data_IF_255058270545
#
_entry.id   IF_255058270545
#
_cell.length_a   1.000
_cell.length_b   1.000
_cell.length_c   1.000
_cell.angle_alpha   90.00
_cell.angle_beta   90.00
_cell.angle_gamma   90.00
#
_symmetry.space_group_name_H-M   'P 1'
#
loop_
_entity.id
_entity.type
_entity.pdbx_description
1 polymer ?
#
# COMPACT_ATOMS: atom_id res chain seq x y z
N UNK A 1 -21.80 -21.41 23.74
CA UNK A 1 -20.22 -21.10 24.18
C UNK A 1 -19.72 -21.58 22.94
N UNK A 2 -19.81 -22.86 22.42
CA UNK A 2 -19.22 -23.22 20.69
C UNK A 2 -18.68 -22.13 19.53
N UNK A 3 -19.85 -21.17 19.72
CA UNK A 3 -19.68 -20.10 18.78
C UNK A 3 -19.25 -18.64 19.16
N UNK A 4 -18.69 -18.37 20.57
CA UNK A 4 -18.78 -17.47 21.03
C UNK A 4 -17.56 -16.84 20.57
N UNK A 5 -16.97 -18.14 20.10
CA UNK A 5 -15.15 -17.20 19.30
C UNK A 5 -15.63 -16.51 17.57
N UNK A 6 -16.23 -17.47 17.23
CA UNK A 6 -16.49 -16.98 15.57
C UNK A 6 -17.66 -15.72 15.59
N UNK A 7 -18.74 -15.51 16.63
CA UNK A 7 -19.54 -14.13 17.01
C UNK A 7 -18.72 -12.93 16.83
N UNK A 8 -17.84 -13.45 18.07
CA UNK A 8 -16.58 -12.28 18.40
C UNK A 8 -16.05 -11.70 17.33
N UNK A 9 -15.09 -12.81 16.61
CA UNK A 9 -14.12 -12.92 15.17
C UNK A 9 -15.01 -12.27 14.07
N UNK A 10 -16.20 -12.26 13.87
CA UNK A 10 -17.58 -11.90 13.22
C UNK A 10 -17.61 -10.48 12.78
N UNK A 11 -17.87 -9.99 14.64
CA UNK A 11 -17.76 -8.75 14.67
C UNK A 11 -16.64 -7.74 14.77
N UNK A 12 -15.54 -8.32 15.04
CA UNK A 12 -14.69 -7.45 14.70
C UNK A 12 -13.65 -7.48 13.35
N UNK A 13 -14.41 -8.19 12.36
CA UNK A 13 -14.12 -8.45 11.42
C UNK A 13 -14.99 -7.41 10.62
N UNK A 14 -16.29 -7.45 10.64
CA UNK A 14 -17.17 -6.66 10.46
C UNK A 14 -17.09 -5.24 10.72
N UNK A 15 -16.47 -4.57 11.44
CA UNK A 15 -16.05 -3.00 12.47
C UNK A 15 -15.04 -2.90 11.72
N UNK A 16 -13.98 -3.93 11.14
CA UNK A 16 -12.37 -3.55 10.93
C UNK A 16 -12.65 -2.99 9.74
N UNK A 17 -13.65 -3.87 8.91
CA UNK A 17 -14.33 -3.86 6.95
C UNK A 17 -14.81 -2.84 6.86
N UNK A 18 -15.89 -2.79 7.73
CA UNK A 18 -16.98 -1.83 7.59
C UNK A 18 -16.29 0.01 7.58
N UNK A 19 -15.57 0.10 8.98
CA UNK A 19 -14.44 1.26 9.34
C UNK A 19 -13.99 1.92 7.59
N UNK A 20 -13.05 0.48 7.48
CA UNK A 20 -12.26 0.98 6.23
C UNK A 20 -12.98 1.37 5.27
N UNK A 21 -14.41 0.65 4.76
CA UNK A 21 -15.17 1.13 3.79
C UNK A 21 -15.44 2.42 3.50
N UNK A 22 -16.00 2.94 4.84
CA UNK A 22 -16.52 4.03 5.01
C UNK A 22 -15.10 5.80 4.97
N UNK A 23 -13.75 5.22 5.11
CA UNK A 23 -13.02 6.40 5.19
C UNK A 23 -12.63 6.22 3.45
N UNK A 24 -12.49 4.61 2.68
CA UNK A 24 -11.90 4.73 1.53
C UNK A 24 -12.78 5.29 0.77
N UNK A 25 -14.37 5.18 1.11
CA UNK A 25 -15.45 6.31 0.29
C UNK A 25 -15.00 7.41 0.29
N UNK A 26 -14.61 8.28 1.52
CA UNK A 26 -14.26 9.58 2.05
C UNK A 26 -13.07 9.95 0.48
N UNK A 27 -11.83 9.10 0.64
CA UNK A 27 -11.07 9.77 -0.26
C UNK A 27 -11.83 9.71 -1.79
N UNK A 28 -12.55 8.63 -2.10
CA UNK A 28 -13.10 8.47 -3.20
C UNK A 28 -13.61 10.06 -3.33
N UNK A 29 -14.50 10.24 -2.39
CA UNK A 29 -15.20 11.97 -2.85
C UNK A 29 -14.82 12.52 -2.93
N UNK A 30 -13.20 12.83 -2.27
CA UNK A 30 -12.55 14.06 -1.89
C UNK A 30 -11.98 13.94 -3.05
N UNK A 31 -11.23 12.60 -4.03
CA UNK A 31 -10.64 12.68 -5.67
C UNK A 31 -11.53 13.23 -6.73
N UNK A 32 -12.64 12.51 -5.99
CA UNK A 32 -13.76 13.37 -6.85
C UNK A 32 -14.75 14.75 -6.95
N UNK A 33 -14.03 15.47 -5.74
CA UNK A 33 -14.17 16.84 -5.92
C UNK A 33 -12.86 17.69 -6.92
N UNK A 34 -12.52 17.08 -7.28
CA UNK A 34 -11.22 17.95 -8.34
C UNK A 34 -12.03 18.26 -9.70
N UNK A 35 -11.57 19.12 -10.66
CA UNK A 35 -12.05 19.71 -12.17
C UNK A 35 -12.10 18.14 -12.63
N UNK A 36 -12.98 18.01 -13.72
CA UNK A 36 -13.14 17.13 -14.75
C UNK A 36 -12.23 16.91 -15.72
N UNK A 37 -11.00 15.68 -15.61
CA UNK A 37 -10.04 15.72 -16.94
C UNK A 37 -10.71 14.66 -17.66
N UNK A 38 -10.22 14.28 -18.67
CA UNK A 38 -10.72 12.65 -19.70
C UNK A 38 -9.56 11.98 -19.66
N UNK A 39 -9.44 10.95 -19.00
CA UNK A 39 -8.34 10.10 -18.95
C UNK A 39 -9.36 8.62 -19.50
N UNK A 40 -9.88 8.70 -19.71
CA UNK A 40 -10.57 7.53 -20.49
C UNK A 40 -10.15 6.90 -21.80
N UNK A 41 -9.51 7.98 -22.44
CA UNK A 41 -8.50 7.25 -23.77
C UNK A 41 -7.82 6.12 -23.74
N UNK A 42 -7.43 5.60 -25.09
CA UNK A 42 -6.12 4.52 -24.74
C UNK A 42 -6.47 3.42 -24.12
N UNK A 43 -7.74 2.93 -23.85
CA UNK A 43 -7.67 2.07 -22.40
C UNK A 43 -6.93 0.53 -22.35
N UNK A 44 -6.57 0.03 -24.07
CA UNK A 44 -5.31 -1.16 -23.62
C UNK A 44 -3.90 -0.46 -23.81
N UNK A 45 -3.83 0.67 -23.69
CA UNK A 45 -2.04 1.27 -23.72
C UNK A 45 -2.27 1.62 -22.07
N UNK A 46 -3.13 2.02 -21.64
CA UNK A 46 -3.33 2.29 -20.12
C UNK A 46 -3.32 0.81 -19.21
N UNK A 47 -3.71 -0.10 -19.61
CA UNK A 47 -3.83 -1.69 -18.94
C UNK A 47 -2.61 -1.81 -19.18
N UNK A 48 -2.10 -1.90 -20.47
CA UNK A 48 -0.59 -2.25 -20.30
C UNK A 48 0.79 -1.55 -19.56
N UNK A 49 0.05 -0.31 -19.43
CA UNK A 49 1.31 0.93 -18.68
C UNK A 49 1.09 0.07 -17.24
N UNK A 50 -0.39 0.47 -16.87
CA UNK A 50 -0.26 -0.39 -15.57
C UNK A 50 0.32 -1.80 -14.67
N UNK A 51 0.20 -2.73 -15.88
CA UNK A 51 0.87 -4.22 -15.49
C UNK A 51 2.23 -3.79 -15.61
N UNK A 52 2.55 -3.09 -16.56
CA UNK A 52 4.28 -3.20 -16.57
C UNK A 52 4.98 -2.33 -15.59
N UNK A 53 4.26 -1.73 -14.59
CA UNK A 53 4.66 -0.76 -13.73
C UNK A 53 4.34 -1.02 -12.62
N UNK A 54 2.95 -1.44 -12.30
CA UNK A 54 2.57 -1.41 -10.98
C UNK A 54 2.76 -3.04 -10.69
N UNK A 55 2.51 -4.16 -11.71
CA UNK A 55 3.17 -5.53 -11.51
C UNK A 55 4.33 -6.13 -11.96
N UNK A 56 5.43 -5.39 -12.97
CA UNK A 56 6.25 -5.73 -13.36
C UNK A 56 7.84 -4.84 -12.50
N UNK A 57 7.11 -3.66 -11.67
CA UNK A 57 7.45 -3.07 -10.44
C UNK A 57 8.71 -2.57 -11.47
N UNK A 58 8.85 -2.15 -12.69
CA UNK A 58 10.08 -1.73 -13.55
C UNK A 58 10.71 -0.56 -13.13
N UNK A 59 9.62 0.67 -12.61
CA UNK A 59 10.89 1.84 -12.11
C UNK A 59 11.16 1.64 -10.92
N UNK A 60 11.03 0.44 -9.74
CA UNK A 60 11.44 0.24 -8.29
C UNK A 60 12.99 0.30 -8.39
N UNK A 61 13.16 -1.26 -9.31
CA UNK A 61 14.39 -1.66 -10.13
C UNK A 61 15.67 -0.95 -10.31
N UNK A 62 15.19 -0.07 -10.66
CA UNK A 62 16.38 1.00 -10.69
C UNK A 62 17.32 1.36 -9.82
N UNK A 63 16.76 1.76 -8.49
CA UNK A 63 17.58 1.25 -7.24
C UNK A 63 17.61 -0.14 -6.53
N UNK A 64 18.78 -0.78 -7.13
CA UNK A 64 18.71 -2.21 -6.89
C UNK A 64 18.72 -2.67 -5.45
N UNK A 65 19.17 -2.24 -4.65
CA UNK A 65 18.84 -2.69 -3.12
C UNK A 65 17.70 -2.31 -3.07
N UNK A 66 17.15 -0.92 -3.12
CA UNK A 66 15.72 -0.60 -2.45
C UNK A 66 14.80 -1.37 -3.55
N UNK A 67 14.60 -1.77 -4.40
CA UNK A 67 14.22 -2.63 -5.43
C UNK A 67 14.16 -3.55 -4.82
N UNK A 68 14.98 -4.58 -5.05
CA UNK A 68 14.96 -6.38 -3.76
C UNK A 68 14.18 -6.02 -3.43
N UNK A 69 14.67 -5.62 -2.07
CA UNK A 69 13.92 -5.38 -0.96
C UNK A 69 12.15 -5.43 -0.63
N UNK A 70 11.91 -4.26 -1.73
CA UNK A 70 10.92 -4.23 -1.87
C UNK A 70 10.24 -5.30 -2.68
N UNK A 71 10.88 -5.96 -4.10
CA UNK A 71 10.06 -6.81 -4.72
C UNK A 71 9.69 -7.63 -3.84
N UNK A 72 10.57 -8.28 -2.48
CA UNK A 72 10.46 -9.51 -1.47
C UNK A 72 8.98 -9.37 -0.85
N UNK A 73 8.96 -8.12 -0.30
CA UNK A 73 7.87 -7.24 0.44
C UNK A 73 6.59 -7.02 -0.68
N UNK A 74 6.41 -7.15 -1.67
CA UNK A 74 5.33 -6.82 -2.19
C UNK A 74 4.91 -8.43 -3.03
N UNK A 75 5.88 -9.22 -3.28
CA UNK A 75 5.69 -10.99 -3.70
C UNK A 75 4.79 -11.74 -2.12
N UNK A 76 5.74 -11.22 -1.20
CA UNK A 76 5.04 -11.37 -0.05
C UNK A 76 3.64 -11.09 0.23
N UNK A 77 3.37 -9.84 0.34
CA UNK A 77 2.31 -9.31 0.76
C UNK A 77 1.15 -9.94 -0.49
N UNK A 78 1.53 -10.05 -2.13
CA UNK A 78 0.69 -10.75 -2.55
C UNK A 78 0.12 -12.39 -2.40
N UNK A 79 1.05 -13.38 -2.05
CA UNK A 79 1.07 -14.15 -2.20
C UNK A 79 0.34 -14.59 -0.48
N UNK A 80 1.28 -13.88 0.29
CA UNK A 80 0.34 -14.16 1.98
C UNK A 80 -1.16 -13.48 2.39
N UNK A 81 -1.65 -13.23 1.30
CA UNK A 81 -3.20 -12.46 1.15
C UNK A 81 -3.85 -14.39 0.96
N UNK A 82 -3.25 -15.45 0.56
CA UNK A 82 -4.27 -16.37 0.56
C UNK A 82 -3.95 -16.97 1.82
N UNK A 83 -3.07 -16.87 2.60
CA UNK A 83 -3.27 -17.22 3.78
C UNK A 83 -3.88 -16.81 5.25
N UNK A 84 -4.42 -15.35 4.62
CA UNK A 84 -5.27 -14.44 5.52
C UNK A 84 -6.69 -14.50 5.14
N UNK A 85 -6.78 -15.46 4.05
CA UNK A 85 -8.13 -16.30 3.59
C UNK A 85 -8.37 -17.28 4.55
N UNK A 86 -7.40 -18.30 4.71
CA UNK A 86 -7.79 -19.16 5.52
C UNK A 86 -8.38 -18.66 6.70
N UNK A 87 -6.92 -17.49 7.30
CA UNK A 87 -7.28 -17.22 8.50
C UNK A 87 -8.79 -16.89 8.66
N UNK A 88 -9.58 -15.94 7.58
CA UNK A 88 -10.53 -15.22 7.86
C UNK A 88 -11.65 -16.76 7.71
N UNK A 89 -11.59 -17.51 7.27
CA UNK A 89 -12.53 -18.61 6.84
C UNK A 89 -12.68 -19.25 8.41
N UNK A 90 -11.19 -19.76 8.90
CA UNK A 90 -10.98 -20.52 9.88
C UNK A 90 -11.41 -19.82 11.36
N UNK A 91 -11.02 -18.47 11.50
CA UNK A 91 -12.03 -17.44 12.22
C UNK A 91 -13.73 -17.56 12.14
N UNK A 92 -14.58 -17.48 11.07
CA UNK A 92 -15.78 -17.77 10.57
C UNK A 92 -16.65 -18.54 11.08
N UNK A 93 -15.82 -20.10 10.52
CA UNK A 93 -16.18 -21.78 10.89
C UNK A 93 -15.58 -22.08 12.12
N UNK A 94 -14.60 -21.66 12.72
CA UNK A 94 -14.35 -22.09 13.80
C UNK A 94 -13.56 -23.78 13.46
N UNK A 95 -12.85 -23.58 12.33
CA UNK A 95 -11.93 -24.75 11.20
C UNK A 95 -10.89 -24.43 11.87
N UNK A 96 -9.89 -25.69 11.57
CA UNK A 96 -8.03 -25.17 12.02
C UNK A 96 -7.75 -25.79 10.28
N UNK A 97 -6.45 -24.89 10.04
CA UNK A 97 -6.39 -25.01 8.25
C UNK A 97 -7.20 -25.91 7.22
N UNK A 98 -8.36 -25.15 6.54
CA UNK A 98 -9.36 -25.76 6.31
C UNK A 98 -8.86 -25.98 4.82
N UNK A 99 -8.09 -25.69 3.82
CA UNK A 99 -7.09 -25.68 2.92
C UNK A 99 -6.25 -27.03 2.76
N UNK A 100 -5.84 -27.28 4.20
CA UNK A 100 -4.93 -28.57 4.54
C UNK A 100 -5.74 -30.25 3.57
N UNK A 101 -6.87 -30.11 3.29
CA UNK A 101 -6.94 -31.49 2.25
C UNK A 101 -6.79 -31.48 0.54
N UNK A 102 -6.21 -29.81 0.07
CA UNK A 102 -5.40 -29.69 -1.22
C UNK A 102 -3.89 -30.75 -1.30
N UNK A 103 -3.49 -31.21 -0.16
CA UNK A 103 -2.22 -32.32 0.13
C UNK A 103 -1.01 -31.44 -0.11
N UNK A 104 -0.43 -32.09 -0.95
CA UNK A 104 1.09 -31.40 -1.45
C UNK A 104 1.24 -29.87 -2.12
N UNK A 105 0.19 -29.63 -2.83
CA UNK A 105 -0.01 -28.37 -3.13
C UNK A 105 0.07 -27.14 -2.08
N UNK A 106 -1.11 -27.54 -0.69
CA UNK A 106 -1.27 -26.80 0.84
C UNK A 106 0.32 -26.53 1.17
N UNK A 107 0.76 -28.14 1.16
CA UNK A 107 2.35 -27.87 1.93
C UNK A 107 3.75 -27.25 1.19
N UNK A 108 3.67 -26.62 0.07
CA UNK A 108 4.80 -26.38 -1.01
C UNK A 108 3.77 -24.52 -0.43
N UNK A 109 2.26 -24.70 -0.14
CA UNK A 109 1.80 -23.29 -0.09
C UNK A 109 2.55 -22.46 1.55
N UNK A 110 2.34 -23.64 2.38
CA UNK A 110 2.74 -23.03 3.33
C UNK A 110 4.33 -22.84 3.91
N UNK A 111 4.88 -23.29 2.81
CA UNK A 111 5.90 -23.30 3.03
C UNK A 111 6.86 -22.24 2.31
N UNK A 112 5.93 -21.70 1.15
CA UNK A 112 6.41 -20.40 0.79
C UNK A 112 5.90 -19.21 1.24
N UNK A 113 4.95 -19.53 2.23
CA UNK A 113 4.34 -18.49 3.25
C UNK A 113 5.48 -18.13 4.60
N UNK A 114 6.27 -19.06 5.17
CA UNK A 114 7.06 -19.35 5.91
C UNK A 114 8.10 -18.35 5.46
N UNK A 115 8.67 -19.04 4.19
CA UNK A 115 9.90 -18.52 3.70
C UNK A 115 10.09 -17.13 3.35
N UNK A 116 8.40 -16.30 2.38
CA UNK A 116 8.58 -15.15 2.25
C UNK A 116 8.54 -14.29 3.06
N UNK A 117 7.77 -14.88 5.42
CA UNK A 117 7.39 -13.95 6.23
C UNK A 117 9.17 -13.53 6.57
N UNK A 118 9.43 -14.53 6.53
CA UNK A 118 10.93 -14.42 6.82
C UNK A 118 11.78 -13.54 6.34
N UNK A 119 12.15 -13.68 4.82
CA UNK A 119 12.86 -12.74 4.16
C UNK A 119 12.10 -11.39 3.89
N UNK A 120 10.82 -11.06 4.26
CA UNK A 120 9.88 -9.85 5.02
C UNK A 120 10.44 -9.31 6.01
N UNK A 121 10.69 -9.98 6.98
CA UNK A 121 11.43 -10.01 8.05
C UNK A 121 12.58 -9.45 8.01
N UNK A 122 13.30 -10.01 7.11
CA UNK A 122 14.72 -9.70 6.86
C UNK A 122 14.91 -8.10 6.57
N UNK A 123 14.19 -8.25 5.04
CA UNK A 123 13.74 -6.79 4.14
C UNK A 123 14.09 -5.50 4.73
N UNK A 124 12.28 -5.96 5.81
CA UNK A 124 11.92 -4.78 7.00
C UNK A 124 13.02 -4.41 7.93
N UNK A 125 13.69 -4.87 8.15
CA UNK A 125 15.02 -4.76 9.40
C UNK A 125 15.81 -3.51 8.46
N UNK A 126 16.04 -4.11 7.14
CA UNK A 126 17.45 -3.91 6.37
C UNK A 126 16.67 -2.47 6.29
N UNK A 127 15.32 -2.10 5.79
CA UNK A 127 15.02 -0.83 5.62
C UNK A 127 14.82 0.07 6.74
N UNK A 128 15.05 -0.44 7.93
CA UNK A 128 14.74 0.10 9.19
C UNK A 128 16.11 0.55 9.48
N UNK A 129 16.84 -0.39 9.32
CA UNK A 129 18.57 0.36 9.28
C UNK A 129 18.92 1.69 8.30
N UNK A 130 18.27 1.61 7.33
CA UNK A 130 18.65 2.17 6.15
C UNK A 130 18.17 3.55 6.33
N UNK A 131 16.93 3.64 6.77
CA UNK A 131 16.38 4.68 7.22
C UNK A 131 16.14 5.60 8.56
N UNK A 132 17.19 4.76 9.62
CA UNK A 132 17.16 5.20 10.99
C UNK A 132 18.67 5.54 11.41
N UNK A 133 19.44 4.42 11.00
CA UNK A 133 21.12 4.81 11.38
C UNK A 133 21.94 5.27 9.90
N UNK A 134 21.67 4.48 8.88
CA UNK A 134 22.44 5.66 7.67
C UNK A 134 22.03 6.69 7.70
N UNK A 135 20.65 7.24 7.52
CA UNK A 135 20.31 8.52 7.93
C UNK A 135 20.46 9.24 6.49
N UNK A 136 20.09 8.61 5.03
CA UNK A 136 19.97 9.32 3.84
C UNK A 136 19.46 10.42 3.70
N UNK A 137 20.57 11.36 2.60
CA UNK A 137 20.08 12.64 2.68
C UNK A 137 18.95 13.17 2.35
N UNK A 138 18.20 12.40 1.49
CA UNK A 138 16.82 12.58 1.17
C UNK A 138 15.45 12.21 1.83
N UNK A 139 15.83 11.44 3.05
CA UNK A 139 15.18 11.02 4.20
C UNK A 139 15.43 12.06 5.58
N UNK A 140 16.62 13.10 5.24
CA UNK A 140 16.64 14.06 6.42
C UNK A 140 16.98 15.32 5.99
N UNK A 141 15.57 15.54 5.07
CA UNK A 141 15.05 16.68 4.64
C UNK A 141 14.23 17.66 5.32
N UNK A 142 14.14 18.82 5.53
CA UNK A 142 13.06 19.85 6.13
C UNK A 142 11.61 19.19 6.15
N UNK A 143 11.54 19.01 5.06
CA UNK A 143 9.83 18.35 4.41
C UNK A 143 9.39 16.84 4.96
N UNK A 144 10.97 16.20 5.24
CA UNK A 144 9.69 15.20 5.99
C UNK A 144 10.33 14.84 7.37
N UNK A 145 10.35 15.94 8.06
CA UNK A 145 10.70 16.04 9.56
C UNK A 145 9.30 15.63 9.92
N UNK A 146 9.12 14.87 11.02
CA UNK A 146 7.74 14.61 12.24
C UNK A 146 6.91 13.62 11.67
N UNK A 147 5.50 13.88 11.07
CA UNK A 147 4.88 12.80 10.76
C UNK A 147 5.02 11.75 9.81
N UNK A 148 5.58 12.12 8.89
CA UNK A 148 6.27 11.48 7.78
C UNK A 148 7.28 10.58 8.28
N UNK A 149 8.39 10.83 8.86
CA UNK A 149 8.71 10.16 9.83
C UNK A 149 8.80 8.97 10.11
N UNK A 150 8.16 9.59 10.97
CA UNK A 150 7.29 8.32 12.29
C UNK A 150 6.02 7.35 11.55
N UNK A 151 5.56 8.51 10.85
CA UNK A 151 4.02 7.22 9.81
C UNK A 151 5.18 5.99 9.19
N UNK A 152 6.42 6.18 8.54
CA UNK A 152 7.28 4.94 8.06
C UNK A 152 7.86 4.02 9.18
N UNK A 153 8.06 4.57 10.37
CA UNK A 153 8.52 2.96 11.51
C UNK A 153 7.65 3.08 11.89
N UNK A 154 6.37 3.47 11.90
CA UNK A 154 5.19 2.64 12.92
C UNK A 154 4.92 1.40 11.67
N UNK A 155 5.13 1.69 10.36
CA UNK A 155 4.31 0.75 9.51
C UNK A 155 5.89 -0.39 9.39
N UNK A 156 7.02 0.12 9.56
CA UNK A 156 7.85 -0.94 9.60
C UNK A 156 7.82 -2.28 11.00
N UNK A 157 7.39 -1.11 12.11
CA UNK A 157 7.31 -1.68 13.10
C UNK A 157 6.04 -2.85 13.11
N UNK A 158 4.73 -1.97 12.43
CA UNK A 158 3.77 -3.16 12.47
C UNK A 158 4.05 -4.16 11.49
N UNK A 159 4.95 -4.13 10.56
CA UNK A 159 5.29 -5.35 9.67
C UNK A 159 6.42 -5.99 10.58
N UNK A 160 6.87 -5.76 11.17
CA UNK A 160 8.23 -6.91 12.32
C UNK A 160 7.21 -7.59 13.27
N UNK A 161 6.36 -6.81 13.96
CA UNK A 161 4.86 -7.36 14.96
C UNK A 161 4.46 -8.74 13.90
N UNK A 162 3.62 -8.61 13.34
CA UNK A 162 2.84 -8.54 12.59
C UNK A 162 3.76 -10.79 11.51
N UNK A 163 4.74 -10.11 11.19
CA UNK A 163 5.49 -10.95 10.87
C UNK A 163 5.86 -12.58 11.59
N UNK A 164 6.57 -11.59 13.04
CA UNK A 164 7.01 -12.56 13.80
C UNK A 164 5.70 -13.11 14.68
N UNK A 165 4.56 -12.56 14.86
CA UNK A 165 3.36 -12.79 15.08
C UNK A 165 3.20 -14.57 14.29
N UNK A 166 2.80 -13.97 12.72
CA UNK A 166 2.82 -15.44 11.97
C UNK A 166 3.97 -16.22 12.07
N UNK A 167 5.00 -16.30 12.31
CA UNK A 167 6.07 -17.55 12.33
C UNK A 167 6.15 -17.38 13.72
N UNK A 168 5.78 -17.04 15.00
CA UNK A 168 5.31 -17.92 16.17
C UNK A 168 4.05 -18.57 16.14
N UNK A 169 2.89 -18.40 15.27
CA UNK A 169 1.99 -18.83 15.45
C UNK A 169 2.38 -20.48 14.83
N UNK A 170 3.08 -20.08 13.71
CA UNK A 170 3.18 -21.03 12.77
C UNK A 170 4.16 -22.37 13.83
N UNK A 171 5.09 -21.71 14.18
CA UNK A 171 6.01 -22.40 14.77
C UNK A 171 5.05 -23.31 16.15
N UNK A 172 4.33 -22.40 16.73
CA UNK A 172 3.51 -23.36 17.93
C UNK A 172 2.49 -24.74 17.09
N UNK A 173 2.17 -24.25 16.00
CA UNK A 173 1.21 -24.75 15.32
C UNK A 173 2.12 -26.33 15.34
N UNK A 174 3.41 -26.34 14.19
CA UNK A 174 3.77 -26.84 13.78
C UNK A 174 4.40 -27.95 15.29
N UNK A 175 4.86 -27.52 16.45
CA UNK A 175 5.21 -28.15 17.61
C UNK A 175 4.10 -29.24 18.23
N UNK A 176 2.85 -28.03 18.05
CA UNK A 176 1.16 -29.09 18.15
C UNK A 176 0.99 -30.06 17.67
N UNK A 177 1.29 -30.03 16.53
CA UNK A 177 1.42 -31.60 15.17
C UNK A 177 2.03 -32.31 15.66
N UNK A 178 3.45 -32.28 16.02
CA UNK A 178 4.58 -32.87 16.48
C UNK A 178 3.67 -33.76 17.83
N UNK A 179 3.20 -33.18 18.33
CA UNK A 179 2.96 -33.52 20.10
C UNK A 179 1.63 -34.16 19.70
N UNK A 180 1.04 -34.91 18.47
CA UNK A 180 -0.31 -35.17 18.03
C UNK A 180 -1.41 -34.60 18.92
N UNK A 181 -1.79 -33.07 18.89
CA UNK A 181 -2.56 -32.87 19.86
C UNK A 181 -3.91 -32.38 19.08
N UNK A 182 -4.73 -33.54 19.98
CA UNK A 182 -6.23 -33.19 19.14
C UNK A 182 -6.47 -32.33 18.85
N UNK A 183 -6.71 -31.55 17.60
CA UNK A 183 -7.71 -30.61 16.89
C UNK A 183 -6.67 -30.17 15.58
N UNK A 184 -5.38 -30.78 15.90
CA UNK A 184 -4.37 -30.14 14.76
C UNK A 184 -4.05 -30.73 13.79
N UNK A 185 -4.34 -30.42 12.59
CA UNK A 185 -4.35 -31.68 11.65
C UNK A 185 -2.57 -31.45 11.26
N UNK A 186 -2.13 -32.84 10.98
CA UNK A 186 -0.39 -32.69 10.26
C UNK A 186 -0.62 -32.33 8.88
N UNK A 187 -0.21 -31.20 8.49
CA UNK A 187 -0.69 -30.28 7.72
C UNK A 187 0.24 -29.01 7.53
N UNK A 188 1.16 -29.08 6.31
CA UNK A 188 2.02 -27.77 5.85
C UNK A 188 3.16 -27.92 5.78
N UNK A 189 4.49 -27.63 5.29
CA UNK A 189 5.96 -27.45 5.19
C UNK A 189 6.16 -26.48 5.61
N UNK A 190 7.25 -26.68 6.95
CA UNK A 190 7.75 -25.17 7.96
C UNK A 190 8.97 -25.55 7.83
N UNK A 191 9.92 -24.88 6.90
CA UNK A 191 11.03 -24.95 6.78
C UNK A 191 11.51 -23.55 7.74
N UNK A 192 11.10 -22.58 7.92
CA UNK A 192 11.75 -21.70 9.50
C UNK A 192 10.91 -22.28 10.38
N UNK A 193 9.99 -22.27 10.74
CA UNK A 193 9.36 -22.40 12.19
C UNK A 193 9.77 -23.74 12.95
N UNK A 194 10.28 -24.66 11.90
CA UNK A 194 11.14 -25.60 12.53
C UNK A 194 11.91 -25.09 13.06
N UNK A 195 12.92 -23.88 13.36
CA UNK A 195 13.87 -23.83 13.56
C UNK A 195 13.16 -22.72 15.15
N UNK A 196 12.47 -22.41 14.84
CA UNK A 196 11.86 -21.14 16.39
C UNK A 196 10.98 -22.88 17.61
N UNK A 197 10.65 -23.94 16.95
CA UNK A 197 9.77 -24.73 17.83
C UNK A 197 10.51 -25.19 18.85
N UNK A 198 11.90 -25.52 19.01
CA UNK A 198 12.57 -25.73 20.39
C UNK A 198 12.68 -25.08 20.98
N UNK A 199 12.07 -23.63 21.29
CA UNK A 199 11.43 -22.72 22.28
C UNK A 199 10.50 -23.38 23.03
N UNK A 200 10.03 -24.19 22.24
CA UNK A 200 8.83 -24.49 23.35
C UNK A 200 8.73 -26.13 24.07
N UNK A 201 10.10 -26.50 23.79
CA UNK A 201 10.81 -27.99 24.57
C UNK A 201 10.28 -27.56 26.02
N UNK A 202 9.97 -28.72 26.70
CA UNK A 202 9.55 -29.00 28.35
C UNK A 202 8.58 -27.91 28.69
N UNK A 203 7.84 -27.35 27.71
CA UNK A 203 6.23 -26.02 27.69
C UNK A 203 5.03 -27.25 27.80
N UNK A 204 4.09 -27.21 29.00
CA UNK A 204 2.77 -28.12 28.87
C UNK A 204 2.22 -27.69 27.68
N UNK A 205 2.05 -27.92 26.75
CA UNK A 205 0.81 -28.42 25.63
C UNK A 205 -0.43 -27.10 26.01
N UNK A 206 -0.94 -27.01 27.02
CA UNK A 206 -1.66 -26.20 27.04
C UNK A 206 -1.52 -24.52 26.97
N UNK A 207 0.37 -24.81 27.76
CA UNK A 207 0.41 -22.94 27.27
C UNK A 207 0.81 -22.79 25.92
N UNK A 208 1.00 -23.86 24.77
CA UNK A 208 1.65 -23.88 23.45
C UNK A 208 0.65 -23.56 23.11
N UNK A 209 -0.75 -24.06 23.40
CA UNK A 209 -1.58 -23.75 22.95
C UNK A 209 -2.38 -22.37 22.77
N UNK A 210 -2.00 -22.04 24.42
CA UNK A 210 -2.20 -20.56 24.32
C UNK A 210 -1.69 -18.92 23.51
N UNK A 211 -0.30 -19.81 23.29
CA UNK A 211 0.77 -19.14 22.68
C UNK A 211 -0.07 -19.20 21.35
N UNK A 212 -0.23 -19.99 21.03
CA UNK A 212 -0.93 -20.59 19.14
C UNK A 212 -2.06 -19.43 19.08
N UNK A 213 -3.16 -19.38 20.18
CA UNK A 213 -4.22 -18.91 19.65
C UNK A 213 -4.21 -16.99 20.07
N UNK A 214 -3.08 -16.75 21.05
CA UNK A 214 -2.96 -15.39 21.40
C UNK A 214 -2.28 -14.81 20.09
N UNK A 215 -0.94 -15.66 19.43
CA UNK A 215 -0.38 -15.05 18.11
C UNK A 215 -1.69 -14.52 17.21
N UNK A 216 -2.13 -15.90 16.61
CA UNK A 216 -3.31 -15.82 15.86
C UNK A 216 -4.06 -14.49 16.03
N UNK A 217 -5.15 -14.16 16.89
CA UNK A 217 -5.90 -13.41 17.28
C UNK A 217 -4.99 -12.07 17.25
N UNK A 218 -3.94 -11.83 17.91
CA UNK A 218 -3.01 -10.62 17.53
C UNK A 218 -2.76 -10.33 16.39
N UNK A 219 -2.89 -11.45 15.30
CA UNK A 219 -2.02 -11.09 13.92
C UNK A 219 -3.29 -10.98 13.38
N UNK A 220 -5.09 -11.57 13.68
CA UNK A 220 -5.53 -10.75 12.61
C UNK A 220 -6.19 -9.94 12.94
N UNK A 221 -6.28 -9.63 14.08
CA UNK A 221 -6.32 -8.19 14.81
C UNK A 221 -5.45 -7.26 14.53
N UNK A 222 -5.09 -7.40 14.31
CA UNK A 222 -2.83 -6.51 14.05
C UNK A 222 -3.57 -6.22 12.34
N UNK A 223 -3.77 -7.03 11.83
CA UNK A 223 -4.21 -7.01 10.30
C UNK A 223 -5.01 -5.97 9.97
N UNK A 224 -6.59 -5.85 10.61
CA UNK A 224 -7.47 -5.17 10.66
C UNK A 224 -7.64 -4.21 11.22
N UNK A 225 -6.29 -3.49 12.27
CA UNK A 225 -6.00 -1.76 12.63
C UNK A 225 -5.30 -1.60 11.42
N UNK A 226 -4.00 -2.34 11.23
CA UNK A 226 -3.40 -1.68 9.99
C UNK A 226 -4.29 -1.20 8.92
N UNK A 227 -4.67 -1.92 8.28
CA UNK A 227 -5.92 -2.27 7.28
C UNK A 227 -6.64 -0.50 7.60
N UNK A 228 -6.78 -0.82 8.54
CA UNK A 228 -7.59 0.85 8.90
C UNK A 228 -6.55 2.28 9.08
N UNK A 229 -5.50 1.52 9.54
CA UNK A 229 -4.29 2.29 9.40
C UNK A 229 -3.85 3.15 7.95
N UNK A 230 -3.97 1.93 7.12
CA UNK A 230 -3.61 2.49 5.79
C UNK A 230 -4.11 3.90 5.33
N UNK A 231 -5.81 4.46 5.59
CA UNK A 231 -6.19 5.55 4.99
C UNK A 231 -5.37 6.89 5.61
N UNK A 232 -4.59 6.82 6.98
CA UNK A 232 -4.13 8.12 7.22
C UNK A 232 -2.39 7.92 7.20
N UNK A 233 -1.57 6.68 6.55
CA UNK A 233 -0.63 6.81 6.68
C UNK A 233 -0.14 7.06 4.67
N UNK A 234 1.46 6.41 4.71
CA UNK A 234 2.30 6.63 3.54
C UNK A 234 1.46 5.18 2.82
N UNK A 235 1.30 3.84 3.37
CA UNK A 235 1.27 2.80 3.09
C UNK A 235 0.18 2.70 2.33
N UNK A 236 -0.78 4.00 2.23
CA UNK A 236 -2.01 3.69 1.59
C UNK A 236 -1.70 4.04 -0.32
N UNK A 237 -0.68 4.32 -0.44
CA UNK A 237 -0.13 4.00 -1.58
C UNK A 237 -0.55 2.45 -2.19
N UNK A 238 -0.18 2.06 -1.68
CA UNK A 238 -0.44 0.51 -1.78
C UNK A 238 -1.94 0.10 -3.19
N UNK A 239 -2.84 0.87 -2.05
CA UNK A 239 -4.10 0.95 -3.27
C UNK A 239 -4.21 1.66 -4.33
N UNK A 240 -3.44 3.00 -4.09
CA UNK A 240 -3.98 3.74 -5.06
C UNK A 240 -2.78 4.20 -6.23
N UNK A 241 -1.45 3.34 -6.00
CA UNK A 241 -0.84 3.03 -7.46
C UNK A 241 -0.93 2.34 -8.43
N UNK A 242 -2.39 1.75 -8.07
CA UNK A 242 -2.73 0.53 -9.44
C UNK A 242 -4.01 2.05 -10.10
N UNK A 243 -4.34 2.47 -9.73
CA UNK A 243 -5.70 3.74 -10.59
C UNK A 243 -4.47 4.89 -11.21
N UNK A 244 -3.22 5.22 -10.36
CA UNK A 244 -2.97 6.47 -10.44
C UNK A 244 -1.70 5.66 -11.55
N UNK A 245 -1.12 4.64 -11.51
CA UNK A 245 -0.70 4.26 -12.71
C UNK A 245 -1.11 3.95 -14.28
N UNK A 246 -2.38 3.34 -13.73
CA UNK A 246 -3.34 3.20 -14.95
C UNK A 246 -3.88 4.53 -15.96
N UNK A 247 -4.36 5.75 -14.92
CA UNK A 247 -4.38 6.96 -15.24
C UNK A 247 -3.45 8.37 -15.60
N UNK A 248 -2.27 7.52 -15.72
CA UNK A 248 -1.14 8.02 -15.89
C UNK A 248 -1.01 8.91 -17.45
N UNK A 249 -0.54 9.89 -17.13
CA UNK A 249 -0.30 10.58 -18.35
C UNK A 249 0.49 9.83 -19.90
N UNK A 250 -0.05 9.33 -21.21
CA UNK A 250 0.24 8.65 -22.23
C UNK A 250 1.41 9.43 -23.05
N UNK A 251 0.93 11.36 -22.96
CA UNK A 251 1.53 12.39 -23.61
C UNK A 251 3.02 11.75 -23.26
N UNK A 252 4.25 12.08 -24.50
CA UNK A 252 5.80 12.41 -24.35
C UNK A 252 5.80 13.34 -23.10
N UNK A 253 7.17 13.13 -22.50
CA UNK A 253 7.33 13.66 -20.95
C UNK A 253 7.88 15.17 -21.55
N UNK A 254 7.44 16.60 -21.11
CA UNK A 254 7.65 17.92 -20.96
C UNK A 254 6.60 18.34 -22.28
N UNK A 255 5.71 17.90 -22.45
CA UNK A 255 4.43 17.83 -23.31
C UNK A 255 4.15 18.90 -22.77
N UNK A 256 3.31 19.92 -22.71
CA UNK A 256 2.59 21.53 -22.22
C UNK A 256 1.70 21.26 -22.44
N UNK A 257 -0.31 21.33 -22.06
CA UNK A 257 -0.93 21.29 -22.21
C UNK A 257 -1.47 22.26 -23.29
N UNK A 258 -1.63 22.98 -24.17
CA UNK A 258 -2.71 24.11 -24.47
C UNK A 258 -3.53 24.68 -24.12
N UNK A 259 -3.19 26.10 -23.51
CA UNK A 259 -4.40 26.71 -23.06
C UNK A 259 -5.32 27.36 -24.00
N UNK A 260 -6.83 26.76 -24.09
CA UNK A 260 -7.38 27.26 -25.15
C UNK A 260 -7.58 28.68 -25.37
N UNK A 261 -7.87 29.53 -24.17
CA UNK A 261 -8.20 30.98 -23.99
C UNK A 261 -6.88 31.71 -24.44
N UNK A 262 -5.50 31.25 -24.06
CA UNK A 262 -4.08 31.91 -24.30
C UNK A 262 -4.14 31.41 -26.11
N UNK A 263 -4.88 30.59 -26.79
CA UNK A 263 -4.34 30.33 -27.94
C UNK A 263 -5.30 31.18 -28.64
N UNK A 264 -6.44 31.24 -28.18
CA UNK A 264 -7.25 32.10 -28.59
C UNK A 264 -7.04 33.74 -28.42
N UNK A 265 -6.35 34.21 -27.81
CA UNK A 265 -6.17 35.46 -27.71
C UNK A 265 -5.13 35.31 -28.71
N UNK A 266 -4.00 34.90 -28.85
CA UNK A 266 -2.44 34.68 -29.23
C UNK A 266 -3.15 35.36 -31.16
N UNK A 267 -3.79 33.70 -31.25
CA UNK A 267 -4.60 33.65 -32.32
C UNK A 267 -5.20 35.50 -32.84
N UNK A 268 -5.95 35.75 -32.26
CA UNK A 268 -6.98 37.14 -32.51
C UNK A 268 -6.09 37.96 -32.76
N UNK A 269 -4.71 38.17 -32.19
CA UNK A 269 -3.40 39.40 -32.54
C UNK A 269 -2.81 38.87 -33.30
N UNK A 270 -2.31 38.06 -33.54
CA UNK A 270 -2.11 37.46 -34.78
C UNK A 270 -2.59 37.50 -35.98
N UNK A 271 -4.13 37.98 -36.23
CA UNK A 271 -4.83 37.99 -37.10
C UNK A 271 -5.22 39.39 -37.36
N UNK A 272 -4.46 39.64 -39.18
CA UNK A 272 -4.04 40.87 -40.08
C UNK A 272 -5.98 41.55 -39.82
N UNK A 273 -7.04 40.73 -40.00
CA UNK A 273 -8.78 40.82 -40.52
C UNK A 273 -9.10 41.16 -39.25
N UNK A 274 -8.58 40.44 -38.13
CA UNK A 274 -9.25 40.97 -36.65
C UNK A 274 -9.65 42.58 -36.48
N UNK A 275 -10.60 42.95 -36.33
CA UNK A 275 -11.18 44.32 -35.82
C UNK A 275 -10.60 44.23 -34.29
N UNK A 276 -9.78 45.47 -33.87
CA UNK A 276 -9.21 46.03 -32.61
C UNK A 276 -10.53 46.47 -31.80
N UNK A 277 -11.22 47.01 -32.19
CA UNK A 277 -12.69 47.52 -31.77
C UNK A 277 -13.72 46.81 -31.55
N UNK A 278 -14.33 45.12 -31.89
CA UNK A 278 -14.84 44.80 -31.91
C UNK A 278 -14.94 44.30 -30.07
N UNK A 279 -15.99 44.55 -29.57
CA UNK A 279 -16.18 44.00 -28.15
C UNK A 279 -16.38 42.41 -28.34
N UNK A 280 -15.88 41.90 -27.40
CA UNK A 280 -16.06 40.49 -27.58
C UNK A 280 -17.61 40.27 -26.88
N UNK A 281 -18.33 39.28 -27.04
CA UNK A 281 -19.21 38.74 -26.69
C UNK A 281 -19.31 38.44 -25.63
N UNK A 282 -19.38 38.80 -24.28
CA UNK A 282 -19.00 38.44 -23.02
C UNK A 282 -20.41 37.07 -22.88
N UNK A 283 -19.84 35.90 -22.78
CA UNK A 283 -20.64 35.03 -22.32
C UNK A 283 -20.96 35.29 -20.95
N UNK A 284 -22.28 35.84 -20.41
CA UNK A 284 -22.72 36.27 -19.29
C UNK A 284 -22.72 35.05 -17.90
N UNK A 285 -22.42 33.70 -18.27
CA UNK A 285 -22.32 32.27 -17.92
C UNK A 285 -20.49 32.07 -17.63
N UNK A 286 -19.89 32.68 -18.73
CA UNK A 286 -18.43 31.94 -18.49
C UNK A 286 -17.59 32.35 -17.09
N UNK A 287 -17.57 32.01 -15.86
CA UNK A 287 -16.78 31.94 -15.02
C UNK A 287 -15.41 32.11 -15.37
N UNK A 288 -14.92 33.02 -15.11
CA UNK A 288 -13.61 33.55 -15.21
C UNK A 288 -12.52 32.49 -14.78
N UNK A 289 -11.97 31.58 -15.81
CA UNK A 289 -11.04 30.28 -15.59
C UNK A 289 -10.04 31.21 -14.62
N UNK A 290 -9.66 30.68 -13.54
CA UNK A 290 -8.62 31.09 -13.08
C UNK A 290 -7.02 30.39 -13.17
N UNK A 291 -6.43 31.39 -13.19
CA UNK A 291 -4.79 30.99 -13.49
C UNK A 291 -4.07 30.51 -12.40
N UNK A 292 -3.70 29.05 -13.00
CA UNK A 292 -3.27 28.55 -11.41
C UNK A 292 -3.62 27.49 -10.62
N UNK A 293 -3.54 26.97 -9.27
CA UNK A 293 -3.93 26.43 -8.03
C UNK A 293 -3.92 26.85 -7.17
N UNK A 294 -4.81 27.94 -6.62
CA UNK A 294 -4.70 27.91 -5.13
C UNK A 294 -5.51 26.97 -3.86
N UNK A 295 -6.62 26.71 -4.19
CA UNK A 295 -7.28 25.51 -3.06
C UNK A 295 -7.51 24.19 -4.21
N UNK A 296 -7.14 23.23 -3.73
CA UNK A 296 -7.58 21.95 -3.62
C UNK A 296 -9.00 21.78 -5.02
N UNK A 297 -9.67 22.45 -5.30
CA UNK A 297 -10.94 22.53 -5.84
C UNK A 297 -10.25 22.89 -7.24
N UNK A 298 -9.40 23.61 -7.29
CA UNK A 298 -9.00 24.40 -8.49
C UNK A 298 -7.79 22.98 -9.35
N UNK A 299 -7.45 21.92 -8.58
CA UNK A 299 -6.75 20.44 -9.32
C UNK A 299 -7.95 19.74 -9.76
N UNK A 300 -7.20 18.95 -10.89
CA UNK A 300 -8.43 18.11 -11.40
C UNK A 300 -7.85 16.48 -10.54
N UNK A 301 -9.19 16.03 -10.86
CA UNK A 301 -9.48 14.87 -9.97
C UNK A 301 -8.02 13.81 -10.36
N UNK A 302 -7.17 13.89 -10.94
CA UNK A 302 -6.10 13.14 -11.41
C UNK A 302 -4.89 13.24 -10.48
N UNK A 303 -4.99 15.01 -10.39
CA UNK A 303 -3.86 15.93 -9.79
C UNK A 303 -4.37 15.29 -7.75
N UNK A 304 -5.43 15.01 -7.53
CA UNK A 304 -5.80 14.93 -6.36
C UNK A 304 -5.34 13.36 -6.28
N UNK A 305 -5.72 12.54 -7.13
CA UNK A 305 -5.37 11.30 -6.87
C UNK A 305 -4.40 10.80 -6.60
N UNK A 306 -3.19 11.81 -7.64
CA UNK A 306 -1.70 11.38 -7.21
C UNK A 306 -0.95 12.00 -5.73
N UNK A 307 -2.19 12.62 -5.61
CA UNK A 307 -1.61 13.57 -4.09
C UNK A 307 -2.00 12.49 -3.23
N UNK A 308 -2.80 11.88 -2.98
CA UNK A 308 -3.29 10.86 -2.19
C UNK A 308 -2.55 9.35 -2.21
N UNK A 309 -1.48 9.38 -3.94
CA UNK A 309 -0.65 7.93 -4.02
C UNK A 309 0.91 8.76 -3.44
N UNK A 310 1.18 10.06 -3.17
CA UNK A 310 2.75 10.29 -2.47
C UNK A 310 2.46 9.25 -1.52
N UNK A 311 4.24 9.14 -1.48
CA UNK A 311 4.70 8.13 -0.35
C UNK A 311 5.82 9.26 0.24
N UNK A 312 5.86 10.43 0.07
CA UNK A 312 6.67 11.46 0.97
C UNK A 312 7.85 10.57 0.66
N UNK A 313 8.48 10.39 -0.54
CA UNK A 313 9.36 9.80 -0.17
C UNK A 313 10.85 10.08 -0.86
N UNK A 314 10.59 11.75 -0.87
CA UNK A 314 11.52 12.75 -0.83
C UNK A 314 12.40 13.14 -2.07
N UNK A 315 11.92 11.95 -2.84
CA UNK A 315 12.06 11.66 -4.48
C UNK A 315 12.17 13.23 -5.28
N UNK A 316 11.27 13.97 -5.63
CA UNK A 316 10.76 15.32 -5.81
C UNK A 316 11.62 16.00 -5.33
N UNK A 317 11.94 16.38 -4.14
CA UNK A 317 12.94 17.49 -3.40
C UNK A 317 14.25 16.88 -3.75
N UNK A 318 14.95 16.18 -4.34
CA UNK A 318 16.11 14.66 -4.33
C UNK A 318 16.31 15.44 -6.00
N UNK A 319 15.57 14.96 -6.75
CA UNK A 319 15.88 15.79 -8.23
C UNK A 319 15.49 17.20 -8.81
N UNK A 320 14.99 18.05 -7.58
CA UNK A 320 14.81 19.79 -7.97
C UNK A 320 15.76 20.12 -8.37
N UNK A 321 15.98 21.14 -9.35
CA UNK A 321 16.95 21.90 -9.58
C UNK A 321 17.37 22.78 -8.62
N UNK A 322 16.26 23.58 -8.04
CA UNK A 322 16.46 24.66 -6.69
C UNK A 322 16.64 23.90 -5.64
N UNK A 323 16.11 22.74 -5.39
CA UNK A 323 17.09 21.94 -4.36
C UNK A 323 18.50 22.01 -4.49
N UNK A 324 19.15 21.31 -5.50
CA UNK A 324 20.16 21.09 -6.09
C UNK A 324 21.25 21.90 -5.57
N UNK A 325 20.52 23.33 -6.50
CA UNK A 325 21.67 24.85 -6.43
C UNK A 325 21.51 25.48 -4.52
N UNK A 326 20.91 24.76 -3.41
CA UNK A 326 20.87 25.30 -2.33
C UNK A 326 19.66 26.14 -2.16
N UNK A 327 19.19 26.45 -3.04
CA UNK A 327 17.73 27.20 -2.76
C UNK A 327 16.57 26.71 -1.80
N UNK A 328 16.22 27.60 -1.00
CA UNK A 328 14.33 26.73 -0.27
C UNK A 328 13.60 26.73 -0.97
N UNK A 329 12.83 25.72 -1.45
CA UNK A 329 11.69 25.44 -2.49
C UNK A 329 10.43 25.24 -1.18
N UNK A 330 10.85 24.73 -0.13
CA UNK A 330 9.35 24.76 0.45
C UNK A 330 9.67 26.14 1.15
N UNK A 331 9.32 27.23 1.34
CA UNK A 331 9.24 28.63 2.25
C UNK A 331 8.94 27.79 3.70
#
# INVERSE_FOLDING_TARGET
MEYLDNILFAVILGLGVGFFSINFKKIIRNIKLGQNINRSDNSNLRWKNMAMIALGQSKMVKKPIAGILHVIVYVAFVIINLEVLEIIIDGLFGTHRIFAPLGLTYDILIGSFEILAFLVLAAVIIFWIRRNTIKLKRFVSSDLKGWPESDANYILYFEVVLMTLFLTMNASDHWLQMMQVSHYAEAGFFPVSQFITPIFDGMAVAKVVLIERVAWWLHITGILVFLNYLYFSKHLHILLAFPNTYFADLNPLGELDDLPAVTKEVKLMMDPNADPYATPAVDENATPTKFGAQDVQDLNWVQLLNAYTCTECGRCTSVCPANITGKKLSP
#
